data_IF_969385802840
#
_entry.id   IF_969385802840
#
_cell.length_a   1.000
_cell.length_b   1.000
_cell.length_c   1.000
_cell.angle_alpha   90.00
_cell.angle_beta   90.00
_cell.angle_gamma   90.00
#
_symmetry.space_group_name_H-M   'P 1'
#
loop_
_entity.id
_entity.type
_entity.pdbx_description
1 polymer ?
#
# COMPACT_ATOMS: atom_id res chain seq x y z
N UNK A 1 -17.19 -4.42 -16.62
CA UNK A 1 -17.76 -4.25 -15.28
C UNK A 1 -19.70 -3.68 -15.18
N UNK A 2 -19.82 -4.59 -14.34
CA UNK A 2 -21.51 -3.95 -14.74
C UNK A 2 -21.33 -2.47 -14.21
N UNK A 3 -22.23 -2.00 -14.28
CA UNK A 3 -22.86 -0.56 -13.07
C UNK A 3 -22.78 -0.59 -11.76
N UNK A 4 -21.87 -0.17 -11.21
CA UNK A 4 -22.20 0.21 -9.31
C UNK A 4 -21.45 1.48 -9.22
N UNK A 5 -22.14 1.55 -7.91
CA UNK A 5 -21.43 2.79 -7.07
C UNK A 5 -20.35 2.98 -6.33
N UNK A 6 -19.92 1.49 -5.61
CA UNK A 6 -18.67 1.58 -5.45
C UNK A 6 -18.19 -0.11 -6.08
N UNK A 7 -16.64 0.27 -5.73
CA UNK A 7 -16.38 -1.33 -6.41
C UNK A 7 -15.03 -1.80 -5.45
N UNK A 8 -15.51 -2.98 -4.65
CA UNK A 8 -14.71 -3.80 -3.52
C UNK A 8 -14.23 -4.88 -4.23
N UNK A 9 -12.89 -4.99 -4.49
CA UNK A 9 -11.91 -6.08 -4.40
C UNK A 9 -10.86 -6.19 -3.16
N UNK A 10 -11.05 -7.60 -3.33
CA UNK A 10 -10.58 -8.28 -1.93
C UNK A 10 -9.13 -9.62 -2.66
N UNK A 11 -7.76 -8.92 -2.76
CA UNK A 11 -6.44 -9.30 -2.97
C UNK A 11 -6.79 -9.81 -5.07
N UNK A 12 -6.88 -9.21 -5.30
CA UNK A 12 -6.80 -9.03 -7.35
C UNK A 12 -5.56 -8.95 -7.32
N UNK A 13 -4.34 -8.69 -6.91
CA UNK A 13 -2.79 -9.19 -7.25
C UNK A 13 -2.71 -10.53 -7.39
N UNK A 14 -3.68 -11.78 -6.42
CA UNK A 14 -3.60 -13.19 -6.30
C UNK A 14 -2.98 -13.60 -7.73
N UNK A 15 -2.36 -14.75 -7.95
CA UNK A 15 -1.81 -15.40 -9.04
C UNK A 15 -1.51 -14.31 -10.07
N UNK A 16 -1.02 -12.98 -10.17
CA UNK A 16 -0.31 -12.09 -10.98
C UNK A 16 1.08 -11.96 -10.71
N UNK A 17 1.48 -11.92 -12.21
CA UNK A 17 2.78 -11.75 -12.26
C UNK A 17 3.21 -10.18 -12.29
N UNK A 18 4.74 -9.62 -11.86
CA UNK A 18 5.16 -7.79 -11.30
C UNK A 18 4.07 -7.12 -12.54
N UNK A 19 4.48 -7.88 -13.43
CA UNK A 19 3.87 -7.05 -15.45
C UNK A 19 1.87 -6.81 -14.70
N UNK A 20 1.74 -7.96 -14.49
CA UNK A 20 0.47 -8.01 -14.40
C UNK A 20 -0.33 -7.18 -13.54
N UNK A 21 0.11 -6.90 -12.50
CA UNK A 21 -0.22 -6.12 -10.87
C UNK A 21 -0.53 -4.88 -11.56
N UNK A 22 0.70 -4.56 -11.94
CA UNK A 22 1.11 -2.93 -12.24
C UNK A 22 -0.06 -2.34 -13.47
N UNK A 23 -0.40 -3.38 -14.57
CA UNK A 23 -1.18 -3.36 -15.33
C UNK A 23 -3.05 -3.23 -14.74
N UNK A 24 -3.38 -4.04 -13.74
CA UNK A 24 -4.32 -4.28 -13.01
C UNK A 24 -4.67 -3.24 -11.82
N UNK A 25 -3.49 -2.96 -11.28
CA UNK A 25 -3.38 -1.41 -10.32
C UNK A 25 -3.89 0.05 -11.19
N UNK A 26 -3.29 -0.39 -12.86
CA UNK A 26 -3.77 0.93 -13.04
C UNK A 26 -4.99 0.97 -13.95
N UNK A 27 -5.47 -0.03 -14.62
CA UNK A 27 -6.51 -0.25 -14.86
C UNK A 27 -7.97 -0.36 -13.94
N UNK A 28 -7.71 -0.62 -12.68
CA UNK A 28 -8.48 -0.60 -11.61
C UNK A 28 -8.71 0.88 -11.37
N UNK A 29 -7.85 1.79 -11.15
CA UNK A 29 -7.68 3.08 -10.51
C UNK A 29 -8.53 3.65 -12.09
N UNK A 30 -7.52 3.83 -13.39
CA UNK A 30 -8.42 4.16 -14.25
C UNK A 30 -10.09 4.50 -14.28
N UNK A 31 -10.55 2.92 -14.24
CA UNK A 31 -12.05 2.98 -14.34
C UNK A 31 -12.52 3.29 -12.59
N UNK A 32 -11.98 3.27 -11.58
CA UNK A 32 -12.57 4.36 -10.19
C UNK A 32 -12.82 5.38 -10.82
N UNK A 33 -11.84 6.14 -11.21
CA UNK A 33 -11.51 7.58 -11.37
C UNK A 33 -12.65 7.92 -12.46
N UNK A 34 -12.51 7.15 -13.84
CA UNK A 34 -13.46 7.60 -14.70
C UNK A 34 -15.26 7.94 -14.59
N UNK A 35 -15.67 6.49 -13.89
CA UNK A 35 -16.54 6.93 -13.31
C UNK A 35 -17.04 7.61 -12.18
N UNK A 36 -16.27 8.17 -11.05
CA UNK A 36 -15.96 8.58 -10.25
C UNK A 36 -16.74 8.32 -8.78
N UNK A 37 -16.15 6.98 -9.00
CA UNK A 37 -16.67 6.31 -7.78
C UNK A 37 -15.52 5.42 -7.06
N UNK A 38 -15.65 5.62 -5.58
CA UNK A 38 -15.21 5.12 -4.63
C UNK A 38 -14.72 3.42 -4.67
N UNK A 39 -13.14 2.87 -4.60
CA UNK A 39 -12.76 1.85 -4.70
C UNK A 39 -12.00 1.38 -3.59
N UNK A 40 -12.56 0.77 -2.92
CA UNK A 40 -11.69 -0.17 -2.17
C UNK A 40 -10.99 -1.77 -2.53
N UNK A 41 -9.79 -1.55 -2.47
CA UNK A 41 -9.03 -2.85 -2.41
C UNK A 41 -8.16 -3.41 -1.21
N UNK A 42 -8.58 -4.44 -0.80
CA UNK A 42 -7.67 -5.45 0.11
C UNK A 42 -6.62 -6.13 -0.80
N UNK A 43 -5.26 -5.88 -0.20
CA UNK A 43 -4.21 -6.65 -0.88
C UNK A 43 -2.94 -6.53 0.38
N UNK A 44 -1.89 -7.58 -0.15
CA UNK A 44 -0.48 -7.96 0.82
C UNK A 44 0.48 -7.19 -0.03
N UNK A 45 0.30 -7.15 -1.07
CA UNK A 45 1.49 -6.43 -2.04
C UNK A 45 1.53 -4.51 -2.04
N UNK A 46 2.46 -4.20 -1.17
CA UNK A 46 2.66 -3.00 -1.05
C UNK A 46 3.06 -2.09 -2.47
N UNK A 47 3.51 -2.60 -3.19
CA UNK A 47 3.78 -2.12 -5.08
C UNK A 47 2.69 -2.06 -5.50
N UNK A 48 1.57 -3.18 -5.11
CA UNK A 48 0.05 -2.30 -5.73
C UNK A 48 -0.55 -1.55 -4.67
N UNK A 49 -0.49 -1.74 -3.62
CA UNK A 49 -1.27 -0.57 -2.53
C UNK A 49 -0.72 0.70 -2.81
N UNK A 50 0.67 1.23 -3.12
CA UNK A 50 1.13 2.32 -3.96
C UNK A 50 0.82 2.60 -5.13
N UNK A 51 0.51 2.03 -5.53
CA UNK A 51 0.00 2.27 -7.44
C UNK A 51 -1.19 2.91 -7.14
N UNK A 52 -2.11 1.93 -6.49
CA UNK A 52 -3.72 2.04 -7.12
C UNK A 52 -4.12 3.32 -5.73
N UNK A 53 -3.26 3.41 -4.75
CA UNK A 53 -4.49 4.16 -3.38
C UNK A 53 -3.87 5.46 -2.83
N UNK A 54 -5.41 6.36 -2.82
CA UNK A 54 -4.69 7.83 -2.73
C UNK A 54 -4.91 7.91 -1.24
N UNK A 55 -5.61 6.88 -0.30
CA UNK A 55 -5.48 6.81 1.46
C UNK A 55 -5.61 4.77 1.51
N UNK A 56 -5.51 4.86 2.66
CA UNK A 56 -4.86 3.55 2.95
C UNK A 56 -5.74 3.61 4.58
N UNK A 57 -6.77 1.94 5.57
CA UNK A 57 -6.82 2.15 6.11
C UNK A 57 -5.66 0.89 6.64
N UNK A 58 -5.30 1.40 8.18
CA UNK A 58 -3.97 -0.10 8.53
C UNK A 58 -4.91 -0.60 9.02
N UNK A 59 -4.83 -2.45 9.07
CA UNK A 59 -5.50 -3.03 10.56
C UNK A 59 -4.57 -3.54 11.40
N UNK A 60 -4.99 -3.45 12.55
CA UNK A 60 -3.97 -3.78 13.85
C UNK A 60 -4.79 -5.14 14.59
N UNK A 61 -4.01 -5.89 15.16
CA UNK A 61 -4.49 -7.08 15.97
C UNK A 61 -3.69 -8.21 16.36
N UNK A 62 -4.39 -9.49 16.68
CA UNK A 62 -3.56 -10.53 16.67
C UNK A 62 -4.57 -11.44 15.74
N UNK A 63 -3.73 -12.13 14.90
CA UNK A 63 -4.61 -12.92 14.04
C UNK A 63 -5.36 -14.19 14.88
N UNK A 64 -6.74 -14.27 14.83
CA UNK A 64 -7.39 -15.47 14.75
C UNK A 64 -8.04 -14.95 16.03
N UNK A 65 -7.94 -14.04 16.54
CA UNK A 65 -8.11 -13.17 18.04
C UNK A 65 -8.85 -11.93 18.03
N UNK A 66 -8.55 -11.15 17.22
CA UNK A 66 -9.22 -9.64 17.03
C UNK A 66 -8.18 -8.71 16.49
N UNK A 67 -9.31 -8.16 15.66
CA UNK A 67 -8.67 -7.21 14.48
C UNK A 67 -9.74 -6.02 14.63
N UNK A 68 -8.66 -4.45 14.49
CA UNK A 68 -9.25 -3.64 14.77
C UNK A 68 -8.68 -2.33 13.13
N UNK A 69 -10.04 -2.41 12.46
CA UNK A 69 -9.95 -1.33 11.56
C UNK A 69 -9.80 0.14 12.00
N UNK A 70 -8.21 1.01 11.74
CA UNK A 70 -8.10 2.32 11.68
C UNK A 70 -9.10 3.22 10.78
N UNK A 71 -9.04 4.78 11.14
CA UNK A 71 -9.96 5.99 10.30
C UNK A 71 -8.80 5.81 8.72
N UNK A 72 -9.88 5.68 7.42
CA UNK A 72 -8.96 6.01 6.55
C UNK A 72 -8.11 7.23 6.54
N UNK A 73 -6.36 6.54 6.30
CA UNK A 73 -5.64 8.30 5.85
C UNK A 73 -4.70 8.17 5.09
N UNK A 74 -4.17 9.52 4.69
CA UNK A 74 -3.22 9.46 3.75
C UNK A 74 -2.78 8.20 3.54
N UNK A 75 -1.85 8.01 2.18
CA UNK A 75 -1.30 6.89 2.04
C UNK A 75 0.25 7.29 2.88
N UNK A 76 0.92 7.97 3.54
CA UNK A 76 2.12 8.40 3.47
C UNK A 76 2.36 8.18 4.97
N UNK A 77 1.33 8.74 5.65
CA UNK A 77 0.93 8.65 7.30
C UNK A 77 0.54 7.15 7.74
N UNK A 78 -0.04 6.44 7.07
CA UNK A 78 -0.74 5.35 7.26
C UNK A 78 0.50 4.28 6.82
N UNK A 79 1.02 3.66 5.64
CA UNK A 79 2.18 3.37 5.95
C UNK A 79 3.50 3.43 6.64
N UNK A 80 3.67 4.86 7.25
CA UNK A 80 4.71 4.83 8.28
C UNK A 80 4.08 4.48 9.42
N UNK A 81 3.42 4.61 9.79
CA UNK A 81 2.71 3.76 11.08
C UNK A 81 2.37 2.18 10.56
N UNK A 82 2.42 1.86 10.03
CA UNK A 82 2.13 0.03 9.63
C UNK A 82 3.66 -0.46 9.71
N UNK A 83 4.49 0.36 8.25
CA UNK A 83 6.09 -0.19 8.74
C UNK A 83 6.40 0.19 9.99
N UNK A 84 6.28 0.85 10.41
CA UNK A 84 7.35 1.45 11.99
C UNK A 84 6.34 0.12 12.79
N UNK A 85 5.26 -0.29 13.01
CA UNK A 85 4.85 -1.49 13.94
C UNK A 85 5.49 -2.83 13.47
N UNK A 86 6.17 -2.81 11.65
CA UNK A 86 6.63 -4.22 11.44
C UNK A 86 8.30 -4.25 11.45
N UNK A 87 8.82 -3.03 12.48
CA UNK A 87 10.63 -2.38 12.15
C UNK A 87 11.01 -2.68 10.95
N UNK A 88 10.43 -2.01 9.47
CA UNK A 88 10.83 -2.36 8.02
C UNK A 88 10.93 -0.66 7.93
N UNK A 89 11.81 -0.71 7.08
CA UNK A 89 12.07 1.29 6.30
C UNK A 89 11.48 0.72 4.85
N UNK A 90 11.44 1.51 3.77
CA UNK A 90 11.23 1.81 2.64
C UNK A 90 11.37 2.76 1.97
N UNK A 91 12.26 3.13 1.10
CA UNK A 91 12.83 4.00 0.20
C UNK A 91 12.31 4.42 -1.14
N UNK A 92 12.29 4.98 -2.27
CA UNK A 92 11.99 4.80 -3.59
C UNK A 92 12.88 4.73 -4.36
N UNK A 93 13.32 4.05 -5.48
CA UNK A 93 14.30 3.60 -6.03
C UNK A 93 14.32 4.79 -7.27
N UNK A 94 15.83 5.44 -7.34
CA UNK A 94 15.56 6.65 -7.58
C UNK A 94 15.36 6.70 -9.72
N UNK A 95 15.58 5.05 -9.98
CA UNK A 95 14.98 5.11 -11.43
C UNK A 95 14.41 4.55 -11.33
N UNK A 96 13.14 4.00 -10.77
CA UNK A 96 12.39 3.59 -11.62
C UNK A 96 11.05 3.87 -10.71
N UNK A 97 11.19 4.68 -9.46
CA UNK A 97 10.36 5.15 -8.58
C UNK A 97 9.88 4.05 -7.86
N UNK A 98 9.99 3.19 -8.07
CA UNK A 98 9.38 2.00 -6.77
C UNK A 98 9.77 1.76 -5.34
N UNK A 99 8.67 1.57 -4.95
CA UNK A 99 9.19 1.29 -3.08
C UNK A 99 10.00 0.43 -3.00
N UNK A 100 11.17 0.26 -2.06
CA UNK A 100 12.03 -0.50 -2.24
C UNK A 100 12.32 -0.41 -0.71
N UNK A 101 12.76 -2.06 0.25
CA UNK A 101 13.05 -2.47 1.42
C UNK A 101 14.25 -2.07 1.42
N UNK A 102 14.90 -1.29 2.62
CA UNK A 102 15.99 -1.50 3.24
C UNK A 102 16.20 -2.55 4.10
N UNK A 103 18.06 -3.21 3.56
CA UNK A 103 18.19 -4.37 4.75
C UNK A 103 18.36 -3.76 5.97
N UNK A 104 17.70 -4.36 7.25
CA UNK A 104 17.55 -4.52 8.16
C UNK A 104 19.00 -4.08 8.66
N UNK A 105 19.50 -3.01 9.92
CA UNK A 105 20.31 -2.35 9.91
C UNK A 105 21.53 -1.60 9.24
N UNK A 106 20.99 -1.45 7.71
CA UNK A 106 21.80 -0.68 6.40
C UNK A 106 21.61 0.80 7.29
N UNK A 107 23.03 1.85 6.81
CA UNK A 107 23.02 2.89 6.70
C UNK A 107 21.48 3.56 6.50
N UNK A 108 20.99 3.12 5.80
CA UNK A 108 19.73 3.94 5.21
C UNK A 108 18.35 3.54 5.94
N UNK A 109 18.36 2.95 6.57
CA UNK A 109 17.42 2.06 7.75
C UNK A 109 17.64 2.51 8.94
N UNK A 110 18.89 3.38 9.39
CA UNK A 110 18.92 3.77 10.67
C UNK A 110 18.72 5.09 10.70
N UNK A 111 19.29 5.63 9.52
CA UNK A 111 18.93 7.28 9.12
C UNK A 111 17.30 7.09 9.01
N UNK A 112 16.60 6.50 8.14
CA UNK A 112 15.40 6.53 8.28
C UNK A 112 14.46 6.33 9.34
N UNK A 113 14.89 5.50 10.03
CA UNK A 113 14.01 5.34 11.65
C UNK A 113 14.21 6.37 12.33
N UNK A 114 15.79 7.09 12.56
CA UNK A 114 16.36 8.37 13.25
C UNK A 114 15.15 9.40 13.01
N UNK A 115 14.52 9.59 12.00
CA UNK A 115 14.25 10.53 11.25
C UNK A 115 12.42 10.02 11.80
N UNK A 116 12.23 9.25 11.79
CA UNK A 116 10.39 8.39 12.08
C UNK A 116 9.86 8.43 10.38
N UNK A 117 10.59 8.39 9.62
CA UNK A 117 10.28 7.91 8.20
C UNK A 117 10.60 6.68 7.68
N UNK A 118 9.31 5.66 8.28
CA UNK A 118 9.40 4.23 6.85
C UNK A 118 9.13 4.62 5.74
N UNK A 119 8.39 5.10 5.64
CA UNK A 119 7.57 5.19 4.04
C UNK A 119 8.27 6.21 3.57
N UNK A 120 9.10 6.06 2.82
CA UNK A 120 9.57 6.89 1.33
C UNK A 120 10.59 8.03 2.31
N UNK A 121 11.44 8.74 1.49
CA UNK A 121 12.23 10.20 1.87
C UNK A 121 11.22 11.36 0.94
#
# INVERSE_FOLDING_TARGET
MKDCDIMLLDEPSAFLDVEQRLRAAKLIRERAESREIPCFVVDHDLQFIDAISDRVIVFEGEQGVRGKANKPTGLRDGMNSFLKALDITFRRDPQTGRPRANKHGSQKDSEQKAKGQYYYI
#
